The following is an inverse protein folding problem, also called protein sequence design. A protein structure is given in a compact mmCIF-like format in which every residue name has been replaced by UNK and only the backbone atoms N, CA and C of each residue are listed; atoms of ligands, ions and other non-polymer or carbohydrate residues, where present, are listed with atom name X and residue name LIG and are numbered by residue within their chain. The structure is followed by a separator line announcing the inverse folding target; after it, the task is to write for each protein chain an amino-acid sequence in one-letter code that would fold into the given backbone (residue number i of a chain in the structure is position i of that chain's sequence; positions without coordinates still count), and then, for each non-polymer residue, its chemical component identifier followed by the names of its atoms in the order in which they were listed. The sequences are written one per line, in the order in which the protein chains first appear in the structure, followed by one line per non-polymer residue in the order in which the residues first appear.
data_IF_410300250681
#
_entry.id   IF_410300250681
#
_cell.length_a   1.000
_cell.length_b   1.000
_cell.length_c   1.000
_cell.angle_alpha   90.00
_cell.angle_beta   90.00
_cell.angle_gamma   90.00
#
_symmetry.space_group_name_H-M   'P 1'
#
loop_
_entity.id
_entity.type
_entity.pdbx_description
1 polymer ?
#
# COMPACT_ATOMS: atom_id res chain seq x y z
N UNK A 1 -14.58 12.79 -23.64
CA UNK A 1 -14.11 11.61 -23.15
C UNK A 1 -13.62 11.94 -21.72
N UNK A 2 -14.33 10.66 -20.47
CA UNK A 2 -14.13 10.86 -19.60
C UNK A 2 -12.40 10.70 -18.91
N UNK A 3 -11.88 11.95 -18.70
CA UNK A 3 -10.27 11.97 -18.44
C UNK A 3 -10.02 11.53 -17.08
N UNK A 4 -10.60 11.27 -16.24
CA UNK A 4 -10.45 10.42 -15.15
C UNK A 4 -11.38 9.03 -14.65
N UNK A 5 -12.03 8.89 -15.52
CA UNK A 5 -13.02 7.41 -15.72
C UNK A 5 -11.93 6.58 -15.89
N UNK A 6 -12.09 5.11 -14.86
CA UNK A 6 -11.60 3.87 -14.92
C UNK A 6 -11.81 3.12 -16.58
N UNK A 7 -11.40 3.23 -17.54
CA UNK A 7 -11.29 2.19 -18.69
C UNK A 7 -11.93 0.64 -18.38
N UNK A 8 -11.29 0.25 -17.80
CA UNK A 8 -10.76 -1.16 -17.27
C UNK A 8 -12.57 -1.83 -16.62
N UNK A 9 -12.47 -1.24 -16.01
CA UNK A 9 -13.03 -1.53 -14.37
C UNK A 9 -12.52 -2.47 -13.38
N UNK A 10 -11.71 -2.71 -14.07
CA UNK A 10 -10.54 -2.96 -12.86
C UNK A 10 -9.54 -2.45 -11.63
N UNK A 11 -9.80 -2.80 -10.58
CA UNK A 11 -8.83 -2.20 -9.71
C UNK A 11 -7.60 -3.03 -8.88
N UNK A 12 -6.38 -2.24 -8.88
CA UNK A 12 -5.27 -2.68 -8.33
C UNK A 12 -5.29 -2.26 -6.72
N UNK A 13 -5.55 -2.59 -5.56
CA UNK A 13 -5.65 -2.48 -4.02
C UNK A 13 -3.69 -1.83 -3.78
N UNK A 14 -3.81 -0.55 -3.86
CA UNK A 14 -2.42 0.37 -3.38
C UNK A 14 -2.73 0.40 -1.92
N UNK A 15 -3.07 0.84 -0.89
CA UNK A 15 -3.44 1.16 0.43
C UNK A 15 -4.17 0.55 1.52
N UNK A 16 -3.95 0.34 2.60
CA UNK A 16 -4.92 -0.52 3.19
C UNK A 16 -4.46 0.58 4.71
N UNK A 17 -5.87 1.09 5.49
CA UNK A 17 -5.51 1.42 6.72
C UNK A 17 -6.42 0.73 7.98
N UNK A 18 -5.89 0.35 8.47
CA UNK A 18 -5.87 -0.93 9.69
C UNK A 18 -6.55 -0.14 11.13
N UNK A 19 -6.95 -0.52 11.99
CA UNK A 19 -7.31 -0.72 13.15
C UNK A 19 -7.31 -2.10 14.15
N UNK A 20 -6.54 -1.67 15.31
CA UNK A 20 -6.62 -2.33 15.92
C UNK A 20 -6.78 -1.98 17.38
N UNK A 21 -8.26 -2.55 17.69
CA UNK A 21 -8.49 -1.96 18.89
C UNK A 21 -10.16 -2.49 19.37
N UNK A 22 -10.70 -2.59 20.67
CA UNK A 22 -11.95 -2.96 20.69
C UNK A 22 -12.90 -1.38 20.54
N UNK A 23 -12.88 -0.49 19.92
CA UNK A 23 -13.48 0.75 19.79
C UNK A 23 -12.62 1.86 18.98
N UNK A 24 -13.70 3.02 18.25
CA UNK A 24 -12.78 3.51 17.08
C UNK A 24 -12.30 4.33 18.33
N UNK A 25 -12.57 5.18 19.04
CA UNK A 25 -11.79 5.96 20.29
C UNK A 25 -10.61 5.48 21.11
N UNK A 26 -10.47 4.59 20.48
CA UNK A 26 -9.74 3.57 21.58
C UNK A 26 -8.37 2.80 20.04
N UNK A 27 -7.09 2.22 20.30
CA UNK A 27 -6.55 0.96 19.65
C UNK A 27 -5.65 1.71 18.50
N UNK A 28 -5.29 1.19 17.85
CA UNK A 28 -4.19 1.49 17.25
C UNK A 28 -4.33 2.07 15.69
N UNK A 29 -4.03 2.68 14.75
CA UNK A 29 -4.45 2.98 13.37
C UNK A 29 -3.11 2.83 12.86
N UNK A 30 -2.44 2.04 11.71
CA UNK A 30 -1.86 1.79 11.15
C UNK A 30 -2.38 2.03 9.38
N UNK A 31 -1.09 1.72 8.97
CA UNK A 31 -1.00 1.58 6.95
C UNK A 31 -0.24 0.68 6.16
N UNK A 32 -0.83 0.17 5.33
CA UNK A 32 0.08 -0.83 5.10
C UNK A 32 0.05 0.10 3.11
N UNK A 33 0.97 -0.02 2.73
CA UNK A 33 1.32 0.90 0.93
C UNK A 33 1.92 -0.20 0.32
N UNK A 34 1.14 -0.53 -0.71
CA UNK A 34 2.34 -1.15 -1.85
C UNK A 34 3.67 -0.92 -2.34
N UNK A 35 4.10 -1.13 -2.49
CA UNK A 35 5.89 -0.72 -2.88
C UNK A 35 5.85 -0.59 -4.57
N UNK A 36 6.03 0.68 -4.28
CA UNK A 36 6.37 1.23 -6.34
C UNK A 36 7.87 0.39 -6.02
N UNK A 37 8.36 0.57 -7.70
CA UNK A 37 9.13 0.22 -8.35
C UNK A 37 10.20 1.05 -8.33
N UNK A 38 11.60 1.06 -7.82
CA UNK A 38 12.57 1.80 -8.01
C UNK A 38 12.78 2.65 -9.31
N UNK A 39 12.61 3.84 -8.83
CA UNK A 39 13.51 4.51 -9.85
C UNK A 39 14.54 5.08 -10.06
N UNK A 40 14.61 4.82 -11.36
CA UNK A 40 16.41 4.80 -11.77
C UNK A 40 16.59 6.48 -12.20
N UNK A 41 17.63 6.27 -11.29
CA UNK A 41 18.51 7.75 -11.04
C UNK A 41 18.59 8.36 -12.73
N UNK A 42 19.12 8.03 -13.64
CA UNK A 42 19.37 7.88 -14.60
C UNK A 42 18.62 8.21 -15.75
N UNK A 43 17.35 7.50 -15.86
CA UNK A 43 16.45 7.57 -16.67
C UNK A 43 14.89 8.29 -16.21
N UNK A 44 14.97 8.17 -14.75
CA UNK A 44 13.85 8.82 -14.45
C UNK A 44 12.27 7.77 -14.04
N UNK A 45 12.93 6.67 -15.01
CA UNK A 45 11.47 5.76 -15.39
C UNK A 45 11.63 4.76 -14.27
N UNK A 46 10.25 4.28 -13.46
CA UNK A 46 9.98 3.54 -12.53
C UNK A 46 10.10 2.24 -12.94
N UNK A 47 10.41 1.28 -12.36
CA UNK A 47 11.11 -0.16 -12.55
C UNK A 47 9.80 -0.98 -11.51
N UNK A 48 9.95 -2.31 -12.23
CA UNK A 48 9.04 -3.18 -11.87
C UNK A 48 8.75 -2.97 -10.16
N UNK A 49 7.36 -3.80 -9.99
CA UNK A 49 6.79 -3.78 -8.66
C UNK A 49 7.65 -5.00 -7.82
N UNK A 50 8.13 -5.11 -6.83
CA UNK A 50 8.77 -5.76 -5.79
C UNK A 50 7.85 -7.05 -5.92
N UNK A 51 6.42 -6.42 -5.38
CA UNK A 51 5.18 -7.30 -4.55
C UNK A 51 4.94 -7.08 -3.31
N UNK A 52 6.45 -6.32 -2.66
CA UNK A 52 6.12 -6.33 -1.02
C UNK A 52 5.18 -4.93 -1.01
N UNK A 53 5.21 -5.00 0.65
CA UNK A 53 3.99 -3.93 1.27
C UNK A 53 5.27 -2.87 2.54
N UNK A 54 4.92 -1.38 2.05
CA UNK A 54 5.36 -0.89 3.26
C UNK A 54 4.26 -0.69 4.45
N UNK A 55 4.46 -1.08 5.49
CA UNK A 55 3.89 -0.95 7.03
C UNK A 55 4.44 -0.14 7.78
N UNK A 56 3.48 1.04 7.84
CA UNK A 56 3.69 2.35 8.50
C UNK A 56 3.06 2.11 9.89
N UNK A 57 3.55 2.22 10.60
CA UNK A 57 3.29 1.77 11.91
C UNK A 57 4.06 3.36 13.16
N UNK A 58 3.60 4.45 13.01
CA UNK A 58 3.90 5.79 13.13
C UNK A 58 5.21 6.12 12.44
N UNK A 59 6.23 6.43 13.53
CA UNK A 59 7.98 6.13 13.31
C UNK A 59 8.49 5.10 12.80
N UNK A 60 8.06 3.87 12.84
CA UNK A 60 8.65 2.62 12.92
C UNK A 60 8.06 2.21 11.22
N UNK A 61 8.95 2.41 10.26
CA UNK A 61 8.49 1.87 8.79
C UNK A 61 8.92 0.27 8.94
N UNK A 62 8.44 -0.26 7.94
CA UNK A 62 9.10 -1.46 7.72
C UNK A 62 8.46 -2.31 6.40
N UNK A 63 9.30 -3.33 6.11
CA UNK A 63 9.25 -4.03 4.63
C UNK A 63 8.32 -5.14 5.24
N UNK A 64 7.81 -5.43 4.00
CA UNK A 64 6.85 -6.60 4.91
C UNK A 64 6.25 -7.74 3.58
N UNK A 65 6.30 -8.43 3.36
CA UNK A 65 5.49 -9.32 2.06
C UNK A 65 4.23 -9.52 2.08
N UNK A 66 3.40 -9.43 1.02
CA UNK A 66 2.30 -9.63 0.30
C UNK A 66 1.37 -10.28 1.33
N UNK A 67 1.79 -11.53 1.54
CA UNK A 67 1.18 -12.50 2.25
C UNK A 67 0.53 -12.06 3.59
N UNK A 68 1.39 -10.73 4.16
CA UNK A 68 0.57 -9.73 5.02
C UNK A 68 -0.16 -8.92 5.41
N UNK A 69 -0.84 -8.52 3.89
CA UNK A 69 -2.21 -8.01 3.41
C UNK A 69 -3.18 -9.26 3.20
N UNK A 70 -2.85 -9.99 2.56
CA UNK A 70 -3.91 -11.19 2.47
C UNK A 70 -4.38 -11.84 3.57
N UNK A 71 -3.78 -11.81 5.17
CA UNK A 71 -3.91 -12.46 6.52
C UNK A 71 -4.75 -11.08 6.98
N UNK A 72 -5.20 -9.64 6.68
CA UNK A 72 -6.31 -8.75 6.76
C UNK A 72 -7.10 -8.73 6.31
N UNK A 73 -7.58 -9.09 5.08
CA UNK A 73 -8.86 -9.86 4.61
C UNK A 73 -9.74 -10.89 5.66
#
# INVERSE_FOLDING_TARGET
QDEGANQSGLYELRGVVTHQGSSADSGHYTAYVKKEGRVDPKTGKRGEEDGNWWWFNDDKVSEVPSTSIDALA
#
